data_IF_329303165946
#
_entry.id   IF_329303165946
#
_cell.length_a   1.000
_cell.length_b   1.000
_cell.length_c   1.000
_cell.angle_alpha   90.00
_cell.angle_beta   90.00
_cell.angle_gamma   90.00
#
_symmetry.space_group_name_H-M   'P 1'
#
loop_
_entity.id
_entity.type
_entity.pdbx_description
1 polymer ?
#
# COMPACT_ATOMS: atom_id res chain seq x y z
N UNK A 1 -30.65 16.40 -5.88
CA UNK A 1 -29.27 17.90 -5.12
C UNK A 1 -28.29 17.24 -5.42
N UNK A 2 -27.27 17.87 -5.77
CA UNK A 2 -25.80 17.65 -6.33
C UNK A 2 -25.10 16.82 -5.08
N UNK A 3 -24.39 15.78 -5.20
CA UNK A 3 -23.75 14.97 -4.33
C UNK A 3 -22.10 15.85 -4.35
N UNK A 4 -22.36 16.86 -3.07
CA UNK A 4 -21.38 17.75 -3.59
C UNK A 4 -20.03 16.88 -2.39
N UNK A 5 -18.69 16.37 -3.30
CA UNK A 5 -17.58 15.88 -2.38
C UNK A 5 -16.91 16.89 -2.19
N UNK A 6 -16.23 17.10 -0.71
CA UNK A 6 -15.84 17.92 0.19
C UNK A 6 -14.29 17.50 0.90
N UNK A 7 -13.36 18.11 0.68
CA UNK A 7 -11.92 18.04 1.12
C UNK A 7 -12.37 17.85 3.00
N UNK A 8 -12.43 16.53 3.40
CA UNK A 8 -12.40 16.95 4.64
C UNK A 8 -10.32 17.23 5.79
N UNK A 9 -9.80 16.71 5.18
CA UNK A 9 -8.43 17.04 5.30
C UNK A 9 -7.38 16.64 4.30
N UNK A 10 -6.15 16.58 4.11
CA UNK A 10 -5.10 16.69 3.58
C UNK A 10 -3.41 15.92 4.35
N UNK A 11 -3.37 15.09 3.87
CA UNK A 11 -1.97 14.74 4.08
C UNK A 11 -0.98 14.82 2.84
N UNK A 12 0.38 15.24 3.21
CA UNK A 12 1.57 15.15 2.25
C UNK A 12 2.82 14.68 2.68
N UNK A 13 3.47 14.34 1.97
CA UNK A 13 4.59 13.99 1.90
C UNK A 13 5.46 14.39 1.20
N UNK A 14 6.38 15.24 1.83
CA UNK A 14 7.69 15.57 1.07
C UNK A 14 9.39 15.42 1.11
N UNK A 15 9.55 14.54 -0.06
CA UNK A 15 11.10 13.74 0.31
C UNK A 15 11.90 14.99 0.31
N UNK A 16 12.80 14.18 0.83
CA UNK A 16 14.39 15.48 1.15
C UNK A 16 15.03 15.18 -0.37
N UNK A 17 16.05 16.27 -0.05
CA UNK A 17 16.96 15.38 -1.84
C UNK A 17 17.66 14.23 -1.68
N UNK A 18 18.06 13.34 -0.25
CA UNK A 18 18.74 12.31 0.44
C UNK A 18 17.43 11.18 -0.42
N UNK A 19 16.51 11.50 -0.69
CA UNK A 19 15.58 10.39 -1.26
C UNK A 19 15.43 8.94 -0.43
N UNK A 20 15.78 9.37 1.30
CA UNK A 20 15.61 8.61 1.98
C UNK A 20 14.88 8.97 3.24
N UNK A 21 14.53 10.18 3.05
CA UNK A 21 14.14 11.04 4.05
C UNK A 21 12.71 11.70 3.91
N UNK A 22 11.51 11.73 4.31
CA UNK A 22 10.75 12.20 4.16
C UNK A 22 9.60 12.90 5.25
N UNK A 23 9.28 14.39 4.98
CA UNK A 23 8.36 15.56 6.00
C UNK A 23 7.21 14.94 5.91
N UNK A 24 6.36 14.92 6.62
CA UNK A 24 5.09 14.11 6.91
C UNK A 24 4.11 15.29 7.32
N UNK A 25 3.48 15.91 6.70
CA UNK A 25 2.61 17.60 6.96
C UNK A 25 0.97 16.71 7.02
N UNK A 26 -0.22 17.03 7.49
CA UNK A 26 -1.53 16.73 7.64
C UNK A 26 -2.21 17.73 8.31
N UNK A 27 -3.46 18.18 7.89
CA UNK A 27 -4.39 19.14 8.74
C UNK A 27 -5.97 18.07 8.29
N UNK A 28 -6.64 18.16 9.13
CA UNK A 28 -8.00 17.91 9.21
C UNK A 28 -9.34 18.77 10.05
N UNK A 29 -9.99 18.94 8.95
CA UNK A 29 -11.19 20.42 9.43
C UNK A 29 -11.59 20.42 10.68
N UNK A 30 -11.71 21.30 11.14
CA UNK A 30 -11.94 21.69 12.70
C UNK A 30 -13.72 20.48 13.18
N UNK A 31 -14.65 20.31 12.33
CA UNK A 31 -15.65 19.79 12.51
C UNK A 31 -15.34 17.79 12.64
N UNK A 32 -14.20 17.84 11.52
CA UNK A 32 -13.89 15.85 11.22
C UNK A 32 -12.76 15.60 12.33
N UNK A 33 -12.40 16.83 13.30
CA UNK A 33 -11.11 16.24 14.22
C UNK A 33 -11.99 15.15 15.14
N UNK A 34 -10.54 14.43 16.43
CA UNK A 34 -11.23 13.81 17.20
C UNK A 34 -12.01 12.57 16.80
N UNK A 35 -12.23 12.12 15.30
CA UNK A 35 -12.94 10.82 14.30
C UNK A 35 -11.70 10.15 13.98
N UNK A 36 -10.52 9.83 14.27
CA UNK A 36 -9.75 9.14 13.58
C UNK A 36 -9.48 9.40 12.35
N UNK A 37 -9.75 10.83 11.20
CA UNK A 37 -9.37 11.07 10.23
C UNK A 37 -8.05 11.15 10.11
N UNK A 38 -7.27 12.08 11.14
CA UNK A 38 -5.85 12.06 11.32
C UNK A 38 -4.82 11.08 11.46
N UNK A 39 -5.55 10.03 12.11
CA UNK A 39 -4.82 8.73 12.24
C UNK A 39 -4.84 8.24 10.70
N UNK A 40 -6.20 7.91 9.87
CA UNK A 40 -5.76 7.13 8.38
C UNK A 40 -5.47 8.02 7.61
N UNK A 41 -5.25 9.30 7.59
CA UNK A 41 -4.62 10.00 6.44
C UNK A 41 -2.78 10.21 7.12
N UNK A 42 -2.57 9.79 8.13
CA UNK A 42 -1.00 9.56 8.65
C UNK A 42 -0.59 8.07 8.28
N UNK A 43 -1.83 7.21 8.85
CA UNK A 43 -1.18 5.78 8.12
C UNK A 43 -1.12 5.73 6.80
N UNK A 44 -2.03 6.37 5.99
CA UNK A 44 -2.00 6.21 4.18
C UNK A 44 -0.75 6.83 3.89
N UNK A 45 -0.31 8.10 4.48
CA UNK A 45 1.18 8.68 3.70
C UNK A 45 1.68 8.16 4.26
N UNK A 46 2.04 6.86 5.57
CA UNK A 46 3.76 6.23 5.81
C UNK A 46 3.44 5.21 5.19
N UNK A 47 2.28 4.39 4.63
CA UNK A 47 2.08 3.03 3.57
C UNK A 47 2.58 3.76 2.40
N UNK A 48 2.33 4.98 1.98
CA UNK A 48 3.27 5.29 0.67
C UNK A 48 4.48 5.55 0.50
N UNK A 49 5.20 6.20 1.94
CA UNK A 49 6.23 6.34 2.50
C UNK A 49 7.18 5.25 2.12
N UNK A 50 6.71 3.67 2.57
CA UNK A 50 7.23 2.48 2.26
C UNK A 50 7.78 2.10 1.06
N UNK A 51 6.04 2.21 0.43
CA UNK A 51 6.05 1.73 -1.21
C UNK A 51 6.96 2.82 -2.06
N UNK A 52 7.40 4.21 -1.61
CA UNK A 52 8.33 5.18 -2.02
C UNK A 52 9.82 4.78 -1.44
N UNK A 53 10.14 3.46 -0.46
CA UNK A 53 11.36 3.20 -0.07
C UNK A 53 12.04 4.23 0.91
N UNK A 54 10.98 5.03 1.65
CA UNK A 54 11.56 6.21 2.40
C UNK A 54 12.26 5.67 4.05
N UNK A 55 13.62 6.00 4.34
CA UNK A 55 13.96 5.22 5.58
C UNK A 55 13.31 5.83 6.64
N UNK A 56 13.22 6.89 6.98
CA UNK A 56 12.64 7.83 7.85
C UNK A 56 11.78 8.91 7.43
N UNK A 57 10.62 8.71 8.20
CA UNK A 57 10.03 9.79 8.58
C UNK A 57 9.61 10.70 9.65
N UNK A 58 9.81 12.69 9.36
CA UNK A 58 9.46 13.30 9.94
C UNK A 58 8.52 14.25 10.00
N UNK A 59 8.09 14.84 11.35
CA UNK A 59 6.98 15.46 11.74
C UNK A 59 7.69 16.97 12.28
N UNK A 60 7.69 18.01 12.07
CA UNK A 60 7.80 18.96 12.80
C UNK A 60 6.54 19.93 13.28
N UNK A 61 6.22 19.73 14.66
CA UNK A 61 5.16 20.30 15.72
C UNK A 61 5.37 21.36 16.09
N UNK A 62 4.41 22.34 16.65
CA UNK A 62 4.03 23.27 17.81
C UNK A 62 3.89 22.29 18.96
N UNK A 63 4.78 22.67 20.19
CA UNK A 63 3.95 22.12 21.39
C UNK A 63 2.73 22.21 22.11
N UNK A 64 2.14 23.41 21.24
CA UNK A 64 0.77 23.26 21.88
C UNK A 64 0.03 22.76 20.84
N UNK A 65 -0.19 21.74 19.93
CA UNK A 65 -0.33 21.37 19.35
C UNK A 65 -0.52 19.82 19.99
N UNK A 66 -1.09 19.32 20.76
CA UNK A 66 -1.56 18.33 21.58
C UNK A 66 -2.02 17.32 20.68
N UNK A 67 -3.00 17.50 19.80
CA UNK A 67 -3.65 16.46 18.91
C UNK A 67 -2.45 15.97 17.94
N UNK A 68 -2.01 16.82 17.54
CA UNK A 68 -0.79 15.81 16.24
C UNK A 68 0.30 15.21 17.12
N UNK A 69 0.71 15.93 18.19
CA UNK A 69 1.75 15.36 19.23
C UNK A 69 1.08 13.88 19.45
N UNK A 70 -0.08 13.55 19.84
CA UNK A 70 -0.67 12.78 20.84
C UNK A 70 -0.80 11.85 19.53
N UNK A 71 -0.99 12.03 18.30
CA UNK A 71 -1.61 10.90 17.44
C UNK A 71 0.09 10.54 16.40
N UNK A 72 0.88 11.45 16.47
CA UNK A 72 2.01 10.46 15.86
C UNK A 72 2.98 10.07 17.18
N UNK A 73 2.88 10.08 18.57
CA UNK A 73 3.39 9.57 19.37
C UNK A 73 2.33 8.10 19.53
N UNK A 74 1.44 7.99 19.19
CA UNK A 74 0.59 6.49 18.97
C UNK A 74 1.05 5.86 17.89
N UNK A 75 1.42 6.51 16.95
CA UNK A 75 2.02 5.75 15.27
C UNK A 75 3.70 5.25 15.45
N UNK A 76 4.13 5.83 16.71
CA UNK A 76 5.34 5.35 16.82
C UNK A 76 6.57 6.04 16.84
N UNK A 77 6.48 7.41 16.57
CA UNK A 77 7.38 8.79 16.76
C UNK A 77 8.08 9.09 17.40
N UNK A 78 9.29 9.21 17.56
CA UNK A 78 10.33 9.35 19.03
C UNK A 78 10.05 11.00 18.75
N UNK A 79 9.79 11.73 19.84
CA UNK A 79 9.54 13.59 20.03
C UNK A 79 10.99 13.58 20.47
N UNK A 80 11.84 15.03 20.17
CA UNK A 80 12.72 15.52 20.24
C UNK A 80 12.20 17.60 20.46
N UNK A 81 12.50 18.02 21.31
CA UNK A 81 12.22 18.95 21.27
C UNK A 81 13.63 19.95 20.67
N UNK A 82 12.97 20.82 20.26
CA UNK A 82 14.54 21.82 19.62
C UNK A 82 14.23 22.72 19.73
N UNK A 83 15.91 23.58 19.99
CA UNK A 83 16.13 25.23 19.90
C UNK A 83 15.27 26.06 19.73
N UNK A 84 14.28 25.82 18.41
CA UNK A 84 13.65 26.55 17.71
C UNK A 84 12.29 27.23 18.78
N UNK A 85 11.77 25.71 19.46
CA UNK A 85 10.52 26.06 20.22
C UNK A 85 9.53 25.14 19.34
N UNK A 86 9.93 24.61 18.69
CA UNK A 86 9.29 23.65 17.73
C UNK A 86 9.41 21.83 18.48
N UNK A 87 9.02 20.70 18.05
CA UNK A 87 8.76 19.42 18.34
C UNK A 87 9.37 18.71 16.66
N UNK A 88 10.22 18.06 17.07
CA UNK A 88 10.32 16.93 16.13
C UNK A 88 9.84 15.60 16.30
N UNK A 89 8.93 15.11 15.57
CA UNK A 89 8.64 13.62 15.68
C UNK A 89 9.57 12.89 14.66
N UNK A 90 10.17 11.87 14.86
CA UNK A 90 10.91 10.96 13.83
C UNK A 90 10.39 9.53 13.90
N UNK A 91 9.93 8.99 12.72
CA UNK A 91 9.47 7.46 12.85
C UNK A 91 10.93 7.00 11.44
N UNK A 92 11.11 5.66 12.03
CA UNK A 92 12.07 4.68 11.11
C UNK A 92 11.36 3.54 10.65
N UNK A 93 11.11 3.64 9.69
CA UNK A 93 10.84 2.69 8.97
C UNK A 93 11.48 1.29 8.27
N UNK A 94 12.79 1.35 8.66
CA UNK A 94 13.47 0.41 7.81
C UNK A 94 13.39 -1.13 8.65
N UNK A 95 12.86 -0.97 10.27
CA UNK A 95 12.21 -2.09 10.62
C UNK A 95 11.56 -3.13 9.76
N UNK A 96 10.46 -1.93 9.53
CA UNK A 96 9.39 -2.92 9.14
C UNK A 96 9.51 -3.12 7.72
N UNK A 97 10.33 -2.47 6.96
CA UNK A 97 10.57 -2.70 5.73
C UNK A 97 11.14 -4.37 5.93
N UNK A 98 11.89 -4.34 6.27
CA UNK A 98 12.71 -5.51 6.67
C UNK A 98 11.85 -6.64 6.60
N UNK A 99 11.03 -6.76 7.71
CA UNK A 99 9.94 -8.13 7.97
C UNK A 99 9.22 -8.18 6.35
N UNK A 100 8.74 -7.14 5.87
CA UNK A 100 7.89 -7.39 4.30
C UNK A 100 8.77 -8.15 3.53
N UNK A 101 10.56 -7.78 3.00
CA UNK A 101 11.21 -8.73 2.13
C UNK A 101 11.51 -9.77 2.64
N UNK A 102 11.30 -10.44 4.23
CA UNK A 102 11.66 -11.70 5.15
C UNK A 102 10.74 -12.16 4.67
N UNK A 103 9.39 -11.43 4.37
CA UNK A 103 8.10 -12.13 4.48
C UNK A 103 8.04 -13.49 2.49
N UNK A 104 8.46 -12.03 2.08
CA UNK A 104 8.44 -11.95 0.59
C UNK A 104 9.70 -13.17 -0.05
N UNK A 105 10.75 -13.07 0.44
CA UNK A 105 11.48 -14.12 0.36
C UNK A 105 10.93 -15.80 0.83
N UNK A 106 10.49 -16.25 2.17
CA UNK A 106 9.89 -17.02 1.97
C UNK A 106 8.83 -17.47 1.15
N UNK A 107 8.43 -16.76 0.86
CA UNK A 107 6.92 -17.08 -0.44
C UNK A 107 7.36 -17.54 -1.77
N UNK A 108 8.59 -17.38 -2.02
CA UNK A 108 9.09 -17.28 -3.38
C UNK A 108 9.99 -18.25 -3.37
N UNK A 109 10.46 -19.03 -2.26
CA UNK A 109 11.16 -20.31 -1.90
C UNK A 109 10.29 -21.82 -2.18
N UNK A 110 8.98 -21.87 -1.57
CA UNK A 110 7.90 -22.51 -1.36
C UNK A 110 6.67 -22.89 -2.79
N UNK A 111 7.33 -21.52 -4.02
CA UNK A 111 6.51 -22.35 -5.30
C UNK A 111 7.97 -23.12 -6.01
N UNK A 112 9.37 -23.33 -6.00
CA UNK A 112 10.22 -23.75 -6.50
C UNK A 112 9.84 -26.07 -6.43
N UNK A 113 9.39 -26.00 -5.21
CA UNK A 113 9.21 -27.38 -4.70
C UNK A 113 8.34 -28.62 -5.70
N UNK A 114 7.01 -27.42 -5.82
CA UNK A 114 5.54 -27.93 -6.87
C UNK A 114 5.85 -28.12 -8.10
N UNK A 115 6.93 -27.73 -8.87
CA UNK A 115 7.22 -27.90 -10.22
C UNK A 115 8.24 -29.37 -10.48
N UNK A 116 8.69 -30.01 -9.49
CA UNK A 116 9.50 -31.24 -9.95
C UNK A 116 8.85 -32.51 -9.66
N UNK A 117 7.78 -32.77 -9.17
CA UNK A 117 7.10 -33.92 -8.80
C UNK A 117 5.81 -33.99 -10.05
N UNK A 118 6.14 -33.08 -11.24
CA UNK A 118 4.79 -33.37 -12.28
C UNK A 118 6.02 -33.44 -13.43
N UNK A 119 7.45 -33.59 -13.48
CA UNK A 119 7.68 -34.51 -14.03
C UNK A 119 7.97 -36.14 -14.21
N UNK A 120 7.49 -36.41 -13.63
CA UNK A 120 7.31 -38.02 -13.80
C UNK A 120 6.21 -39.16 -13.67
N UNK A 121 4.99 -38.44 -14.09
CA UNK A 121 4.01 -38.78 -14.68
C UNK A 121 3.55 -38.52 -16.15
N UNK A 122 4.33 -38.25 -17.32
CA UNK A 122 4.70 -38.45 -18.57
C UNK A 122 4.90 -39.87 -19.59
N UNK A 123 4.84 -40.92 -18.87
CA UNK A 123 5.51 -42.06 -19.74
C UNK A 123 4.32 -43.24 -19.56
N UNK A 124 2.95 -42.88 -19.95
CA UNK A 124 2.02 -43.88 -20.30
C UNK A 124 0.92 -43.34 -21.50
N UNK A 125 0.72 -44.18 -22.11
CA UNK A 125 -0.66 -44.41 -23.59
C UNK A 125 -0.48 -43.50 -24.74
N UNK A 126 -0.48 -44.29 -25.74
CA UNK A 126 -0.69 -43.81 -27.37
C UNK A 126 -2.31 -44.14 -27.55
N UNK A 127 -2.48 -44.16 -28.93
CA UNK A 127 -4.09 -43.04 -29.18
C UNK A 127 -5.08 -43.32 -29.80
N UNK A 128 -5.94 -42.51 -29.76
CA UNK A 128 -7.16 -42.70 -30.69
C UNK A 128 -8.05 -41.15 -30.69
N UNK A 129 -7.92 -40.56 -31.80
CA UNK A 129 -8.99 -40.98 -32.82
C UNK A 129 -9.10 -39.33 -34.12
N UNK A 130 -9.11 -39.90 -34.86
CA UNK A 130 -9.21 -39.14 -36.49
C UNK A 130 -10.31 -38.00 -36.68
N UNK A 131 -9.75 -37.01 -36.96
CA UNK A 131 -10.44 -36.42 -38.13
C UNK A 131 -11.91 -36.11 -38.08
N UNK A 132 -12.45 -34.25 -38.11
CA UNK A 132 -13.56 -34.14 -38.72
C UNK A 132 -13.62 -34.48 -40.06
N UNK A 133 -15.22 -34.15 -40.06
CA UNK A 133 -15.76 -33.71 -41.03
C UNK A 133 -16.84 -32.54 -40.76
N UNK A 134 -17.03 -31.22 -41.93
CA UNK A 134 -17.53 -30.54 -41.79
C UNK A 134 -18.81 -30.76 -42.82
N UNK A 135 -19.35 -29.31 -43.18
CA UNK A 135 -20.52 -29.10 -43.76
C UNK A 135 -21.57 -29.00 -43.18
N UNK A 136 -22.44 -27.68 -43.23
CA UNK A 136 -23.69 -27.52 -43.82
C UNK A 136 -24.12 -26.10 -43.64
N UNK A 137 -23.89 -25.21 -44.36
CA UNK A 137 -25.01 -23.55 -44.26
C UNK A 137 -26.64 -23.46 -43.77
N UNK A 138 -27.10 -22.70 -43.43
CA UNK A 138 -28.59 -22.57 -43.48
C UNK A 138 -29.05 -21.69 -44.30
N UNK A 139 -30.40 -22.37 -45.14
CA UNK A 139 -30.67 -21.14 -46.04
C UNK A 139 -32.46 -21.69 -45.62
N UNK A 140 -33.47 -20.84 -45.84
CA UNK A 140 -34.52 -20.15 -46.28
C UNK A 140 -35.64 -20.65 -45.54
N UNK A 141 -36.36 -19.96 -45.42
CA UNK A 141 -37.06 -18.98 -45.82
C UNK A 141 -38.80 -19.02 -46.06
N UNK A 142 -39.82 -18.34 -45.23
CA UNK A 142 -41.42 -18.42 -46.02
C UNK A 142 -42.07 -19.53 -44.70
N UNK A 143 -43.22 -18.61 -43.90
CA UNK A 143 -44.69 -17.82 -44.03
C UNK A 143 -45.10 -19.50 -44.81
N UNK A 144 -45.62 -20.34 -43.74
CA UNK A 144 -47.79 -19.86 -43.84
C UNK A 144 -48.19 -20.42 -42.26
#
# INVERSE_FOLDING_TARGET
EKDHKRILGVGRLSIEPDGKTGELAFIIGDQWQGQGLGTKVVDFVLEIAKEMHIEVVYAIMLPDNRRALNLTKKMGFKHEYMADGTVKGTLDLREEMLREKCFEARNSETQTEAGYENKMISKKETPEKSMLEEDAQPMEENSL
#
